data_IF_632342919009
#
_entry.id   IF_632342919009
#
_cell.length_a   1.000
_cell.length_b   1.000
_cell.length_c   1.000
_cell.angle_alpha   90.00
_cell.angle_beta   90.00
_cell.angle_gamma   90.00
#
_symmetry.space_group_name_H-M   'P 1'
#
loop_
_entity.id
_entity.type
_entity.pdbx_description
1 polymer ?
#
# COMPACT_ATOMS: atom_id res chain seq x y z
N UNK A 1 -22.90 -47.33 -6.00
CA UNK A 1 -21.97 -46.58 -7.49
C UNK A 1 -22.72 -44.90 -7.60
N UNK A 2 -21.96 -43.98 -7.20
CA UNK A 2 -21.60 -42.70 -8.10
C UNK A 2 -20.99 -42.30 -6.47
N UNK A 3 -19.45 -42.27 -6.52
CA UNK A 3 -18.20 -41.77 -6.16
C UNK A 3 -17.78 -40.16 -6.68
N UNK A 4 -17.62 -39.11 -5.53
CA UNK A 4 -16.78 -38.46 -6.02
C UNK A 4 -17.42 -36.88 -6.70
N UNK A 5 -17.95 -36.10 -6.22
CA UNK A 5 -18.27 -35.08 -6.45
C UNK A 5 -17.55 -33.85 -5.51
N UNK A 6 -17.27 -34.49 -4.27
CA UNK A 6 -16.95 -33.34 -3.11
C UNK A 6 -14.93 -32.99 -3.23
N UNK A 7 -14.68 -33.28 -4.40
CA UNK A 7 -13.23 -32.85 -4.33
C UNK A 7 -12.47 -32.00 -5.32
N UNK A 8 -13.93 -30.96 -5.23
CA UNK A 8 -13.37 -29.54 -5.14
C UNK A 8 -13.75 -28.75 -4.25
N UNK A 9 -12.94 -29.34 -3.04
CA UNK A 9 -12.99 -28.97 -1.87
C UNK A 9 -11.82 -27.64 -1.52
N UNK A 10 -12.87 -26.71 -2.17
CA UNK A 10 -12.59 -24.85 -1.92
C UNK A 10 -11.09 -24.95 -1.30
N UNK A 11 -9.84 -24.80 -1.90
CA UNK A 11 -9.00 -23.90 -1.19
C UNK A 11 -8.89 -22.69 -1.56
N UNK A 12 -10.02 -22.72 0.03
CA UNK A 12 -10.59 -21.23 0.31
C UNK A 12 -9.27 -21.25 1.13
N UNK A 13 -8.41 -20.36 0.34
CA UNK A 13 -6.99 -19.24 1.02
C UNK A 13 -8.00 -19.11 1.72
N UNK A 14 -7.59 -19.75 3.45
CA UNK A 14 -7.62 -18.61 4.75
C UNK A 14 -6.88 -17.61 4.50
N UNK A 15 -7.56 -16.50 3.91
CA UNK A 15 -6.18 -15.76 3.87
C UNK A 15 -6.57 -15.02 5.47
N UNK A 16 -5.23 -14.89 5.90
CA UNK A 16 -5.98 -13.91 7.59
C UNK A 16 -6.17 -12.63 7.28
N UNK A 17 -6.79 -11.78 8.40
CA UNK A 17 -7.37 -11.24 8.20
C UNK A 17 -6.36 -9.62 7.75
N UNK A 18 -5.10 -9.78 7.91
CA UNK A 18 -3.30 -8.99 7.94
C UNK A 18 -3.25 -9.20 6.51
N UNK A 19 -4.01 -10.07 5.47
CA UNK A 19 -3.24 -10.03 4.69
C UNK A 19 -4.23 -9.65 3.07
N UNK A 20 -5.85 -9.33 3.96
CA UNK A 20 -6.90 -8.87 3.40
C UNK A 20 -6.81 -7.52 3.35
N UNK A 21 -5.96 -6.63 4.09
CA UNK A 21 -5.90 -5.44 4.80
C UNK A 21 -4.78 -5.03 3.63
N UNK A 22 -3.94 -5.25 3.36
CA UNK A 22 -3.00 -5.49 2.58
C UNK A 22 -3.03 -5.04 1.18
N UNK A 23 -4.17 -6.53 1.29
CA UNK A 23 -4.82 -6.65 -0.68
C UNK A 23 -5.29 -5.58 -0.59
N UNK A 24 -6.35 -5.04 0.01
CA UNK A 24 -7.40 -3.68 0.21
C UNK A 24 -6.40 -1.89 -0.19
N UNK A 25 -5.69 -1.99 0.86
CA UNK A 25 -4.54 -0.91 0.98
C UNK A 25 -3.77 -1.27 -0.51
N UNK A 26 -3.32 -1.51 -1.17
CA UNK A 26 -3.02 -2.02 -2.58
C UNK A 26 -3.56 -1.69 -3.75
N UNK A 27 -4.83 -2.37 -3.36
CA UNK A 27 -6.13 -2.27 -4.40
C UNK A 27 -6.64 -0.92 -4.57
N UNK A 28 -6.50 0.06 -3.45
CA UNK A 28 -6.95 1.53 -3.07
C UNK A 28 -5.65 2.19 -3.67
N UNK A 29 -4.40 1.97 -2.93
CA UNK A 29 -3.21 3.02 -3.66
C UNK A 29 -2.76 2.61 -5.44
N UNK A 30 -3.36 1.46 -5.63
CA UNK A 30 -3.51 1.20 -7.48
C UNK A 30 -4.45 2.36 -7.92
N UNK A 31 -5.54 2.53 -7.34
CA UNK A 31 -6.90 2.97 -7.95
C UNK A 31 -6.06 4.88 -7.66
N UNK A 32 -5.83 5.39 -6.47
CA UNK A 32 -5.20 6.45 -6.51
C UNK A 32 -3.92 7.13 -7.48
N UNK A 33 -3.06 6.20 -8.00
CA UNK A 33 -2.07 6.28 -8.65
C UNK A 33 -2.65 6.22 -9.89
N UNK A 34 -3.41 5.72 -10.86
CA UNK A 34 -4.39 5.49 -11.82
C UNK A 34 -5.19 7.26 -11.79
N UNK A 35 -5.68 7.38 -10.55
CA UNK A 35 -6.53 8.75 -10.71
C UNK A 35 -5.65 10.02 -11.04
N UNK A 36 -4.92 9.92 -10.31
CA UNK A 36 -3.53 11.48 -10.23
C UNK A 36 -2.72 10.96 -11.74
N UNK A 37 -2.49 9.86 -12.02
CA UNK A 37 -1.86 9.93 -13.46
C UNK A 37 -2.86 10.29 -14.55
N UNK A 38 -3.84 9.62 -14.58
CA UNK A 38 -5.65 10.31 -15.58
C UNK A 38 -5.66 11.70 -15.52
N UNK A 39 -5.47 11.78 -14.19
CA UNK A 39 -6.01 13.45 -13.74
C UNK A 39 -4.92 14.91 -14.28
N UNK A 40 -3.62 13.95 -14.04
CA UNK A 40 -2.63 15.19 -14.23
C UNK A 40 -1.40 14.98 -15.59
N UNK A 41 -1.80 14.16 -16.22
CA UNK A 41 -1.08 13.58 -16.99
C UNK A 41 -1.38 14.17 -18.88
N UNK A 42 -0.18 14.60 -19.20
CA UNK A 42 0.02 14.63 -20.72
C UNK A 42 0.61 13.81 -21.25
N UNK A 43 0.57 12.61 -22.22
CA UNK A 43 1.39 11.38 -22.98
C UNK A 43 0.93 10.29 -21.98
N UNK A 44 0.85 9.04 -23.00
CA UNK A 44 -0.01 8.04 -22.08
C UNK A 44 1.15 6.84 -21.53
N UNK A 45 2.50 7.06 -22.30
CA UNK A 45 3.71 6.14 -22.14
C UNK A 45 4.68 6.33 -20.94
N UNK A 46 5.08 7.66 -20.87
CA UNK A 46 5.41 8.42 -19.51
C UNK A 46 4.72 8.02 -18.10
N UNK A 47 3.10 8.24 -18.19
CA UNK A 47 2.77 8.76 -17.57
C UNK A 47 2.63 7.37 -16.67
N UNK A 48 2.41 6.05 -17.58
CA UNK A 48 2.57 4.73 -16.69
C UNK A 48 3.69 4.24 -15.68
N UNK A 49 4.76 5.09 -15.97
CA UNK A 49 5.94 4.36 -15.42
C UNK A 49 5.68 5.55 -14.14
N UNK A 50 5.63 6.76 -13.89
CA UNK A 50 5.74 7.84 -13.09
C UNK A 50 4.20 7.16 -11.97
N UNK A 51 3.03 6.44 -12.24
CA UNK A 51 2.26 6.08 -11.34
C UNK A 51 2.66 4.46 -10.91
N UNK A 52 3.24 3.79 -11.85
CA UNK A 52 3.59 2.30 -11.21
C UNK A 52 4.95 3.01 -10.10
N UNK A 53 6.08 3.48 -10.69
CA UNK A 53 6.93 4.08 -9.72
C UNK A 53 6.11 4.28 -8.19
N UNK A 54 5.34 5.58 -7.95
CA UNK A 54 4.18 6.03 -7.24
C UNK A 54 3.93 4.70 -6.35
N UNK A 55 3.23 3.96 -6.84
CA UNK A 55 2.61 2.89 -6.68
C UNK A 55 3.30 1.59 -5.75
N UNK A 56 4.65 1.31 -6.58
CA UNK A 56 5.27 0.44 -5.93
C UNK A 56 6.05 1.29 -4.61
N UNK A 57 6.80 2.64 -4.73
CA UNK A 57 7.10 3.14 -3.48
C UNK A 57 6.11 3.26 -2.09
N UNK A 58 4.90 3.38 -2.60
CA UNK A 58 3.69 3.65 -1.57
C UNK A 58 3.45 2.32 -0.96
N UNK A 59 3.07 0.91 -1.92
CA UNK A 59 3.05 -0.26 -1.13
C UNK A 59 4.47 -0.63 -0.29
N UNK A 60 5.49 -0.55 -0.63
CA UNK A 60 6.95 -0.66 0.33
C UNK A 60 6.91 0.40 1.14
N UNK A 61 6.08 0.86 1.74
CA UNK A 61 6.10 1.97 3.06
C UNK A 61 4.92 1.42 3.64
N UNK A 62 4.27 0.83 3.13
CA UNK A 62 2.69 0.14 4.00
C UNK A 62 2.44 -0.75 4.39
N UNK A 63 3.18 -1.74 3.34
CA UNK A 63 2.66 -3.13 3.58
C UNK A 63 3.26 -3.72 4.55
N UNK A 64 4.83 -3.59 5.24
CA UNK A 64 5.65 -3.65 6.87
C UNK A 64 4.37 -3.19 8.10
N UNK A 65 3.84 -2.42 8.40
CA UNK A 65 3.25 -1.49 9.45
C UNK A 65 2.27 -2.50 9.48
N UNK A 66 1.35 -3.42 8.19
CA UNK A 66 0.44 -4.08 8.92
C UNK A 66 0.62 -5.69 9.42
N UNK A 67 2.19 -6.02 9.39
CA UNK A 67 2.38 -7.30 9.58
C UNK A 67 3.58 -7.01 10.85
N UNK A 68 3.86 -6.03 11.15
CA UNK A 68 4.51 -5.47 12.19
C UNK A 68 3.92 -5.35 13.20
N UNK A 69 2.22 -5.03 13.58
CA UNK A 69 1.47 -4.96 14.28
C UNK A 69 1.12 -6.22 15.35
N UNK A 70 1.30 -6.88 14.86
CA UNK A 70 1.40 -8.41 15.53
C UNK A 70 2.37 -8.59 16.21
N UNK A 71 3.43 -8.25 16.27
CA UNK A 71 5.20 -8.44 17.10
C UNK A 71 5.16 -7.59 18.18
N UNK A 72 4.35 -6.50 18.31
CA UNK A 72 4.77 -5.61 19.03
C UNK A 72 3.39 -5.12 20.05
N UNK A 73 2.96 -5.32 20.99
CA UNK A 73 2.26 -5.57 22.05
C UNK A 73 2.00 -3.67 22.70
N UNK A 74 3.05 -3.04 22.73
CA UNK A 74 2.72 -1.70 22.51
C UNK A 74 2.66 -0.80 21.49
N UNK A 75 1.27 0.01 21.91
CA UNK A 75 0.85 1.35 20.76
C UNK A 75 1.99 2.29 20.71
N UNK A 76 2.31 2.67 21.17
CA UNK A 76 3.69 3.45 20.94
C UNK A 76 5.03 3.01 20.80
N UNK A 77 5.14 1.72 20.52
CA UNK A 77 6.38 0.64 20.00
C UNK A 77 6.11 0.64 18.57
N UNK A 78 4.72 0.48 18.40
CA UNK A 78 4.26 0.17 16.56
C UNK A 78 4.40 1.27 16.06
N UNK A 79 4.01 2.37 16.09
CA UNK A 79 3.73 3.79 16.02
C UNK A 79 5.51 4.23 15.36
N UNK A 80 6.09 4.09 16.28
CA UNK A 80 7.93 3.89 16.11
C UNK A 80 8.42 3.56 14.84
N UNK A 81 7.92 2.17 14.86
CA UNK A 81 8.64 1.63 14.04
C UNK A 81 7.65 1.81 12.70
N UNK A 82 7.00 1.65 12.60
CA UNK A 82 6.20 2.48 11.31
C UNK A 82 6.80 3.82 10.87
N UNK A 83 6.97 4.58 11.43
CA UNK A 83 7.44 5.56 11.08
C UNK A 83 9.07 5.79 10.56
N UNK A 84 9.83 4.05 11.37
CA UNK A 84 11.57 4.26 11.08
C UNK A 84 10.99 3.30 9.53
N UNK A 85 10.34 2.49 9.46
CA UNK A 85 10.22 2.04 8.25
C UNK A 85 9.58 2.73 6.83
N UNK A 86 8.91 4.10 7.17
CA UNK A 86 9.06 4.93 6.35
C UNK A 86 9.73 5.56 5.96
N UNK A 87 10.07 6.10 7.18
CA UNK A 87 11.31 7.07 6.50
C UNK A 87 12.36 6.28 5.33
N UNK A 88 13.12 5.11 5.35
CA UNK A 88 14.08 5.11 4.52
C UNK A 88 13.16 4.65 2.92
N UNK A 89 11.76 4.88 2.99
CA UNK A 89 11.16 4.24 1.52
C UNK A 89 10.99 5.90 1.04
N UNK A 90 10.74 6.64 1.85
CA UNK A 90 10.06 8.31 1.62
C UNK A 90 11.55 8.68 1.19
N UNK A 91 13.08 8.29 2.00
CA UNK A 91 14.04 8.70 1.64
C UNK A 91 14.64 8.41 -0.19
N UNK A 92 14.30 6.93 -0.27
CA UNK A 92 14.72 6.44 -1.39
C UNK A 92 13.66 6.83 -2.44
N UNK A 93 12.36 7.24 -2.03
CA UNK A 93 11.67 7.77 -2.92
C UNK A 93 11.92 9.32 -3.72
N UNK A 94 12.75 10.08 -2.41
CA UNK A 94 13.00 11.48 -2.60
C UNK A 94 14.55 11.54 -3.74
N UNK A 95 15.42 10.46 -3.20
CA UNK A 95 16.35 9.89 -3.83
C UNK A 95 16.50 9.68 -5.44
N UNK A 96 15.38 8.90 -5.78
CA UNK A 96 14.66 8.52 -7.38
C UNK A 96 14.37 9.85 -8.34
N UNK A 97 13.69 10.84 -7.27
CA UNK A 97 13.74 12.38 -8.15
C UNK A 97 14.39 12.60 -8.75
N UNK A 98 15.48 12.52 -8.51
CA UNK A 98 16.94 13.23 -8.93
C UNK A 98 17.10 12.19 -10.46
N UNK A 99 16.55 11.16 -10.47
CA UNK A 99 16.70 10.56 -11.70
C UNK A 99 15.61 10.45 -12.31
N UNK A 100 14.32 11.29 -12.34
CA UNK A 100 13.23 10.93 -12.81
C UNK A 100 13.66 12.04 -14.18
N UNK A 101 13.14 12.28 -15.17
CA UNK A 101 13.31 13.82 -16.09
C UNK A 101 12.32 14.75 -15.30
N UNK A 102 12.66 15.84 -16.06
CA UNK A 102 12.44 17.14 -15.25
C UNK A 102 10.92 17.19 -15.93
N UNK A 103 9.98 17.01 -16.82
CA UNK A 103 9.04 17.25 -17.42
C UNK A 103 8.23 16.08 -16.13
N UNK A 104 8.58 14.71 -16.04
CA UNK A 104 7.90 13.62 -15.11
C UNK A 104 7.93 13.81 -13.33
N UNK A 105 9.13 15.30 -13.18
CA UNK A 105 8.53 15.04 -11.53
C UNK A 105 7.56 15.35 -11.19
N UNK A 106 6.80 16.31 -11.66
CA UNK A 106 6.06 16.88 -10.83
C UNK A 106 4.69 15.60 -10.79
N UNK A 107 4.70 14.85 -12.06
CA UNK A 107 3.64 13.95 -12.40
C UNK A 107 4.17 12.48 -11.41
N UNK A 108 5.05 12.73 -10.74
CA UNK A 108 5.64 11.69 -9.79
C UNK A 108 5.63 12.04 -8.74
N UNK A 109 5.79 12.81 -8.34
CA UNK A 109 5.64 13.86 -6.86
C UNK A 109 4.04 13.75 -6.71
N UNK A 110 3.07 14.61 -7.30
CA UNK A 110 1.39 14.85 -7.70
C UNK A 110 1.22 12.97 -7.40
N UNK A 111 1.33 12.26 -8.33
CA UNK A 111 1.00 10.71 -7.59
C UNK A 111 1.45 9.91 -6.86
N UNK A 112 2.68 9.89 -5.88
CA UNK A 112 3.26 10.02 -4.47
C UNK A 112 2.24 10.19 -3.42
N UNK A 113 1.86 11.77 -3.75
CA UNK A 113 1.47 12.15 -2.37
C UNK A 113 0.19 12.23 -2.36
N UNK A 114 -0.96 11.90 -3.74
CA UNK A 114 -2.18 11.16 -3.84
C UNK A 114 -2.35 9.79 -3.26
N UNK A 115 -1.41 9.10 -3.50
CA UNK A 115 -1.34 7.89 -3.28
C UNK A 115 -0.56 7.62 -1.51
N UNK A 116 -0.26 8.28 -1.38
CA UNK A 116 0.25 8.42 0.49
C UNK A 116 -0.44 9.07 1.11
N UNK A 117 -1.43 10.28 0.37
CA UNK A 117 -2.17 10.41 1.54
C UNK A 117 -4.02 9.72 1.54
N UNK A 118 -4.16 9.17 0.67
CA UNK A 118 -5.38 8.20 0.47
C UNK A 118 -5.04 7.19 1.48
N UNK A 119 -3.42 6.52 1.33
CA UNK A 119 -3.11 5.43 1.95
C UNK A 119 -2.91 5.60 3.77
N UNK A 120 -2.72 6.35 3.87
CA UNK A 120 -2.06 7.05 5.51
C UNK A 120 -3.74 6.99 6.27
N UNK A 121 -4.73 7.71 5.51
CA UNK A 121 -5.98 7.59 5.99
C UNK A 121 -6.60 6.43 6.23
N UNK A 122 -6.28 5.53 5.08
CA UNK A 122 -6.66 3.83 5.03
C UNK A 122 -6.08 3.05 6.37
N UNK A 123 -4.38 3.64 6.42
CA UNK A 123 -3.76 2.92 7.13
C UNK A 123 -4.14 3.31 8.58
N UNK A 124 -4.59 4.47 8.90
CA UNK A 124 -5.06 4.54 10.49
C UNK A 124 -6.65 4.20 10.82
N UNK A 125 -7.44 4.23 9.55
CA UNK A 125 -8.73 3.09 9.77
C UNK A 125 -8.20 1.35 10.05
N UNK A 126 -7.48 1.61 9.56
CA UNK A 126 -7.38 0.20 9.80
C UNK A 126 -6.66 -0.08 10.87
N UNK A 127 -5.40 0.35 11.50
CA UNK A 127 -5.07 0.68 12.93
C UNK A 127 -6.22 0.40 13.69
N UNK A 128 -7.15 1.64 14.20
CA UNK A 128 -8.11 1.44 14.67
C UNK A 128 -9.02 -0.02 14.44
N UNK A 129 -8.98 -0.28 13.97
CA UNK A 129 -10.43 -1.59 13.69
C UNK A 129 -9.57 -2.61 14.60
N UNK A 130 -7.82 -2.87 14.33
CA UNK A 130 -7.41 -4.17 14.56
C UNK A 130 -7.28 -3.71 16.31
N UNK A 131 -6.96 -2.73 16.50
CA UNK A 131 -6.93 -2.64 18.07
C UNK A 131 -8.38 -3.04 18.90
N UNK A 132 -9.24 -2.98 18.27
CA UNK A 132 -11.22 -3.07 18.47
C UNK A 132 -10.82 -4.58 18.60
N UNK A 133 -10.83 -5.28 17.86
CA UNK A 133 -10.94 -6.67 17.58
C UNK A 133 -9.18 -7.47 17.92
N UNK A 134 -8.63 -6.91 18.91
CA UNK A 134 -7.29 -7.46 20.01
C UNK A 134 -7.95 -7.44 21.29
N UNK A 135 -9.31 -6.01 21.57
CA UNK A 135 -9.46 -5.69 23.29
C UNK A 135 -11.09 -6.66 23.54
N UNK A 136 -11.08 -7.71 22.70
CA UNK A 136 -12.37 -8.92 22.56
C UNK A 136 -11.92 -10.25 22.87
#
# INVERSE_FOLDING_TARGET
MNCNFELFHSSSIRMTTGTKNILLLNAVTLLAAVIAVATFGHGVETKLKCGALAFAFTSLGLTPPLVIQKLFSHGAARQLVVVLWRFPVLLLAAWTIRYVDVEERNCFITALLACYFISLTLESWLLVRGVRDNAQ
#
